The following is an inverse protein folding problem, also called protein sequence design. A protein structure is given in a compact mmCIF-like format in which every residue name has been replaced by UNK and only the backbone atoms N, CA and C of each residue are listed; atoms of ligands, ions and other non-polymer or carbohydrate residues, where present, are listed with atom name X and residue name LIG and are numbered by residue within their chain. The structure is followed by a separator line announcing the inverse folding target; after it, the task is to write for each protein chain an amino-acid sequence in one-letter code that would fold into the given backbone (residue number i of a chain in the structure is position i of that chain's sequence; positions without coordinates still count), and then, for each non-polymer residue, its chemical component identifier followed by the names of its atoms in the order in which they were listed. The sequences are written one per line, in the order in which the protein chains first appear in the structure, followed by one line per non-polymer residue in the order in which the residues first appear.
data_IF_594967932149
#
_entry.id   IF_594967932149
#
_cell.length_a   1.000
_cell.length_b   1.000
_cell.length_c   1.000
_cell.angle_alpha   90.00
_cell.angle_beta   90.00
_cell.angle_gamma   90.00
#
_symmetry.space_group_name_H-M   'P 1'
#
loop_
_entity.id
_entity.type
_entity.pdbx_description
1 polymer ?
#
# COMPACT_ATOMS: atom_id res chain seq x y z
N UNK A 1 3.58 18.12 22.46
CA UNK A 1 2.87 19.65 22.61
C UNK A 1 4.20 20.72 21.83
N UNK A 2 3.57 20.94 21.32
CA UNK A 2 4.54 22.56 20.72
C UNK A 2 3.84 23.71 21.17
N UNK A 3 5.17 24.74 21.37
CA UNK A 3 4.60 25.84 22.02
C UNK A 3 3.67 26.90 21.36
N UNK A 4 3.11 27.83 21.69
CA UNK A 4 2.36 28.40 20.74
C UNK A 4 2.43 29.59 19.61
N UNK A 5 4.02 29.69 20.06
CA UNK A 5 4.51 30.34 19.15
C UNK A 5 5.37 29.59 17.73
N UNK A 6 5.88 28.21 18.42
CA UNK A 6 6.09 27.41 17.20
C UNK A 6 4.82 27.05 16.37
N UNK A 7 3.60 26.77 16.56
CA UNK A 7 2.37 26.17 15.88
C UNK A 7 1.97 27.38 15.32
N UNK A 8 2.06 28.78 15.63
CA UNK A 8 1.76 30.33 14.50
C UNK A 8 2.48 29.94 13.45
N UNK A 9 4.27 29.60 13.59
CA UNK A 9 5.22 29.56 13.12
C UNK A 9 4.94 28.94 11.85
N UNK A 10 4.68 27.25 11.98
CA UNK A 10 4.41 26.32 11.58
C UNK A 10 2.83 26.87 11.04
N UNK A 11 2.11 27.01 11.37
CA UNK A 11 1.13 27.60 10.24
C UNK A 11 1.22 28.80 9.31
N UNK A 12 2.05 29.63 9.36
CA UNK A 12 2.56 30.81 8.62
C UNK A 12 3.68 30.01 7.58
N UNK A 13 4.15 29.11 8.21
CA UNK A 13 4.91 27.85 6.27
C UNK A 13 4.34 27.84 5.86
N UNK A 14 3.11 27.06 6.48
CA UNK A 14 2.34 26.21 5.43
C UNK A 14 1.39 26.99 5.18
N UNK A 15 1.02 28.44 5.18
CA UNK A 15 0.53 29.07 4.41
C UNK A 15 1.03 29.78 3.42
N UNK A 16 2.42 30.20 3.65
CA UNK A 16 3.17 31.19 2.99
C UNK A 16 3.47 30.24 1.66
N UNK A 17 4.07 28.58 1.71
CA UNK A 17 4.40 27.73 1.17
C UNK A 17 2.81 27.35 0.15
N UNK A 18 2.19 27.56 0.55
CA UNK A 18 1.00 26.34 0.01
C UNK A 18 0.23 28.38 -0.58
N UNK A 19 0.36 29.02 -0.72
CA UNK A 19 -0.19 30.57 -0.74
C UNK A 19 -1.82 30.77 -0.50
N UNK A 20 -2.30 29.83 0.30
CA UNK A 20 -3.43 29.63 1.38
C UNK A 20 -3.11 30.33 2.73
N UNK A 21 -4.60 30.67 2.83
CA UNK A 21 -5.21 30.97 4.42
C UNK A 21 -6.03 29.69 4.71
N UNK A 22 -5.13 29.03 5.96
CA UNK A 22 -5.61 27.82 6.11
C UNK A 22 -6.17 27.91 7.89
N UNK A 23 -5.94 28.65 8.56
CA UNK A 23 -6.82 29.42 9.69
C UNK A 23 -7.26 30.68 9.08
N UNK A 24 -8.49 30.96 10.14
CA UNK A 24 -9.38 32.27 10.25
C UNK A 24 -9.53 32.71 11.67
N UNK A 25 -8.90 33.99 12.02
CA UNK A 25 -8.65 34.52 13.54
C UNK A 25 -9.62 35.58 13.22
N UNK A 26 -10.75 35.38 14.36
CA UNK A 26 -11.89 36.57 15.08
C UNK A 26 -11.46 36.98 16.25
N UNK A 27 -10.96 38.63 15.75
CA UNK A 27 -11.01 39.55 16.60
C UNK A 27 -12.10 39.26 18.27
N UNK A 28 -11.55 38.99 19.12
CA UNK A 28 -13.00 38.93 20.43
C UNK A 28 -12.85 40.49 20.93
N UNK A 29 -14.39 40.98 21.14
CA UNK A 29 -14.93 41.97 21.60
C UNK A 29 -14.54 42.48 23.06
N UNK A 30 -15.29 43.84 24.06
CA UNK A 30 -15.12 43.67 25.08
C UNK A 30 -15.45 42.56 26.19
N UNK A 31 -15.98 41.47 25.82
CA UNK A 31 -16.01 40.20 26.72
C UNK A 31 -15.01 39.07 26.54
N UNK A 32 -14.15 39.37 25.88
CA UNK A 32 -13.32 38.17 26.06
C UNK A 32 -13.13 37.45 24.99
N UNK A 33 -12.45 36.61 24.06
CA UNK A 33 -12.62 35.19 23.25
C UNK A 33 -12.89 35.61 21.93
N UNK A 34 -11.37 35.81 21.78
CA UNK A 34 -10.71 35.83 19.82
C UNK A 34 -10.90 34.50 20.02
N UNK A 35 -11.47 33.90 18.49
CA UNK A 35 -11.20 32.21 18.49
C UNK A 35 -9.96 32.15 16.93
N UNK A 36 -9.41 31.02 17.19
CA UNK A 36 -9.17 30.80 15.39
C UNK A 36 -9.68 29.15 15.07
N UNK A 37 -10.07 29.31 14.12
CA UNK A 37 -10.87 28.04 13.28
C UNK A 37 -10.09 28.32 12.33
N UNK A 38 -10.34 26.39 11.41
CA UNK A 38 -9.72 26.14 9.87
C UNK A 38 -10.44 26.96 9.39
N UNK A 39 -10.19 27.32 7.61
CA UNK A 39 -10.84 27.77 6.82
C UNK A 39 -11.40 26.66 6.22
N UNK A 40 -12.31 26.81 5.05
CA UNK A 40 -12.74 25.70 4.12
C UNK A 40 -11.70 24.91 3.83
N UNK A 41 -10.49 26.02 3.13
CA UNK A 41 -9.36 25.25 2.48
C UNK A 41 -8.13 24.37 3.86
N UNK A 42 -8.17 25.16 4.89
CA UNK A 42 -7.60 24.18 5.87
C UNK A 42 -8.25 22.81 6.58
N UNK A 43 -9.33 22.65 6.44
CA UNK A 43 -10.53 21.60 6.30
C UNK A 43 -9.88 20.55 4.89
N UNK A 44 -9.95 21.41 4.10
CA UNK A 44 -9.86 20.24 3.33
C UNK A 44 -8.41 19.95 2.39
N UNK A 45 -7.25 20.62 3.15
CA UNK A 45 -6.00 20.28 3.30
C UNK A 45 -5.82 19.02 4.13
N UNK A 46 -6.59 19.25 5.66
CA UNK A 46 -6.52 18.50 7.13
C UNK A 46 -6.62 16.91 6.44
N UNK A 47 -8.06 17.14 5.41
CA UNK A 47 -8.56 15.96 5.10
C UNK A 47 -7.95 15.00 4.05
N UNK A 48 -7.56 15.97 3.34
CA UNK A 48 -6.01 15.11 2.26
C UNK A 48 -5.60 14.45 3.10
N UNK A 49 -4.36 15.07 4.31
CA UNK A 49 -3.26 14.77 4.29
C UNK A 49 -3.85 13.19 5.67
N UNK A 50 -5.19 13.35 6.06
CA UNK A 50 -6.06 12.60 6.50
C UNK A 50 -5.74 11.38 6.09
N UNK A 51 -6.82 11.35 4.44
CA UNK A 51 -6.49 10.16 3.61
C UNK A 51 -4.78 9.53 3.33
N UNK A 52 -4.04 10.38 2.90
CA UNK A 52 -3.10 9.79 2.60
C UNK A 52 -1.93 8.82 3.88
N UNK A 53 -2.13 9.51 5.06
CA UNK A 53 -1.46 8.64 6.21
C UNK A 53 -2.85 7.37 6.75
N UNK A 54 -4.10 7.39 6.12
CA UNK A 54 -5.07 5.93 6.20
C UNK A 54 -4.09 5.07 4.84
N UNK A 55 -4.05 5.49 3.80
CA UNK A 55 -3.50 4.71 2.93
C UNK A 55 -2.48 4.52 2.89
N UNK A 56 -1.20 4.80 3.49
CA UNK A 56 0.12 4.71 4.20
C UNK A 56 0.22 3.35 5.61
N UNK A 57 -0.89 3.63 6.02
CA UNK A 57 -0.98 2.65 6.94
C UNK A 57 -1.57 1.19 6.42
N UNK A 58 -2.24 1.31 5.66
CA UNK A 58 -3.25 0.03 4.96
C UNK A 58 -2.03 -0.45 4.21
N UNK A 59 -0.80 0.34 3.55
CA UNK A 59 -0.02 -0.30 2.98
C UNK A 59 1.19 -0.38 3.89
N UNK A 60 1.69 -0.46 5.03
CA UNK A 60 2.50 -0.32 6.13
C UNK A 60 3.98 -1.56 5.39
N UNK A 61 2.89 -2.59 5.91
CA UNK A 61 3.82 -3.81 5.40
C UNK A 61 3.87 -4.31 3.83
N UNK A 62 4.97 -4.49 3.04
CA UNK A 62 5.05 -4.70 1.89
C UNK A 62 5.97 -6.10 1.18
N UNK A 63 5.85 -6.91 0.74
CA UNK A 63 6.51 -7.63 -0.10
C UNK A 63 7.59 -6.88 -1.15
N UNK A 64 8.90 -7.07 -0.81
CA UNK A 64 9.79 -6.16 -1.86
C UNK A 64 10.77 -7.61 -2.71
N UNK A 65 10.87 -7.45 -3.91
CA UNK A 65 11.19 -9.06 -4.56
C UNK A 65 12.11 -7.46 -5.53
N UNK A 66 13.10 -8.31 -6.34
CA UNK A 66 14.37 -7.48 -6.98
C UNK A 66 13.16 -8.50 -8.28
N UNK A 67 13.43 -7.89 -9.33
CA UNK A 67 12.51 -8.56 -11.01
C UNK A 67 13.13 -7.71 -11.85
N UNK A 68 13.02 -8.27 -12.83
CA UNK A 68 13.64 -8.02 -14.39
C UNK A 68 12.59 -8.19 -15.21
N UNK A 69 12.12 -6.92 -16.62
CA UNK A 69 11.06 -7.02 -17.30
C UNK A 69 11.77 -7.56 -18.47
N UNK A 70 10.88 -8.74 -18.46
CA UNK A 70 11.15 -9.61 -19.37
C UNK A 70 10.09 -9.13 -20.83
N UNK A 71 8.92 -8.72 -20.35
CA UNK A 71 7.67 -8.25 -21.88
C UNK A 71 6.93 -7.28 -21.29
N UNK A 72 6.99 -6.41 -22.60
CA UNK A 72 5.59 -5.22 -22.17
C UNK A 72 4.47 -5.28 -23.55
N UNK A 73 3.28 -5.36 -23.15
CA UNK A 73 1.80 -5.48 -23.52
C UNK A 73 1.16 -4.26 -23.83
N UNK A 74 1.24 -3.05 -24.53
CA UNK A 74 1.02 -1.74 -24.59
C UNK A 74 -0.79 -2.13 -24.54
N UNK A 75 -1.05 -3.50 -25.51
CA UNK A 75 -2.31 -3.74 -25.92
C UNK A 75 -3.08 -3.94 -24.64
N UNK A 76 -2.44 -4.60 -23.54
CA UNK A 76 -3.22 -5.28 -22.37
C UNK A 76 -2.84 -3.94 -21.50
N UNK A 77 -2.04 -3.26 -21.16
CA UNK A 77 -1.16 -2.34 -20.18
C UNK A 77 -1.06 -2.89 -19.17
N UNK A 78 0.18 -3.73 -19.50
CA UNK A 78 0.47 -4.59 -18.61
C UNK A 78 2.34 -4.94 -19.21
N UNK A 79 3.15 -4.72 -18.21
CA UNK A 79 4.44 -5.93 -18.29
C UNK A 79 4.08 -7.00 -17.39
N UNK A 80 5.47 -7.72 -18.06
CA UNK A 80 5.78 -8.60 -17.70
C UNK A 80 7.27 -9.07 -16.48
N UNK A 81 7.13 -9.05 -15.64
CA UNK A 81 8.49 -9.21 -14.87
C UNK A 81 8.90 -10.32 -14.56
N UNK A 82 9.87 -10.83 -14.50
CA UNK A 82 10.84 -12.29 -14.05
C UNK A 82 11.43 -11.58 -12.43
N UNK A 83 11.05 -12.55 -11.62
CA UNK A 83 11.61 -12.92 -10.14
C UNK A 83 11.67 -14.47 -10.00
N UNK A 84 13.39 -14.28 -9.87
CA UNK A 84 13.73 -15.89 -10.47
C UNK A 84 13.30 -16.71 -11.19
N UNK A 85 12.59 -17.74 -10.88
CA UNK A 85 11.93 -18.55 -11.59
C UNK A 85 10.58 -18.54 -12.38
N UNK A 86 9.78 -17.29 -11.32
CA UNK A 86 8.55 -17.26 -11.65
C UNK A 86 8.44 -15.77 -12.10
N UNK A 87 7.32 -15.39 -13.21
CA UNK A 87 6.51 -14.58 -14.16
C UNK A 87 5.23 -13.74 -13.35
N UNK A 88 5.30 -12.36 -12.86
CA UNK A 88 4.22 -11.88 -12.86
C UNK A 88 4.08 -10.70 -13.05
N UNK A 89 2.80 -10.28 -13.49
CA UNK A 89 2.21 -9.04 -14.42
C UNK A 89 2.03 -8.18 -13.46
N UNK A 90 2.72 -6.82 -13.99
CA UNK A 90 2.75 -5.76 -13.34
C UNK A 90 2.08 -4.53 -14.63
N UNK A 91 1.08 -3.20 -13.20
CA UNK A 91 0.68 -2.27 -14.74
C UNK A 91 1.71 -1.53 -15.36
N UNK A 92 1.79 -1.25 -17.05
CA UNK A 92 1.97 -0.50 -17.69
C UNK A 92 2.82 0.49 -17.19
N UNK A 93 4.30 0.61 -17.10
CA UNK A 93 4.58 1.43 -16.49
C UNK A 93 6.37 1.96 -17.33
N UNK A 94 5.52 3.18 -18.82
CA UNK A 94 6.13 3.79 -19.80
C UNK A 94 7.51 4.02 -19.50
N UNK A 95 8.24 4.25 -18.02
CA UNK A 95 9.46 4.35 -17.45
C UNK A 95 10.76 2.95 -18.10
N UNK A 96 10.03 1.75 -18.10
CA UNK A 96 10.92 0.55 -17.89
C UNK A 96 10.69 0.23 -19.42
N UNK A 97 11.81 -0.35 -19.66
CA UNK A 97 12.18 -1.42 -21.22
C UNK A 97 12.41 -2.41 -20.54
N UNK A 98 12.37 -3.53 -21.82
CA UNK A 98 12.85 -4.89 -21.22
C UNK A 98 14.43 -4.89 -21.06
N UNK A 99 14.54 -6.08 -20.18
CA UNK A 99 15.91 -5.79 -19.16
C UNK A 99 15.83 -5.01 -18.71
N UNK A 100 15.07 -3.66 -18.04
CA UNK A 100 15.09 -2.98 -16.84
C UNK A 100 14.96 -4.00 -15.43
N UNK A 101 16.08 -3.58 -14.59
CA UNK A 101 16.33 -3.98 -13.35
C UNK A 101 15.04 -2.96 -12.03
N UNK A 102 14.48 -3.56 -11.45
CA UNK A 102 13.16 -2.64 -10.08
C UNK A 102 13.52 -3.73 -9.11
N UNK A 103 12.52 -2.95 -8.34
CA UNK A 103 11.96 -3.73 -6.97
C UNK A 103 10.39 -3.64 -7.31
N UNK A 104 9.72 -4.80 -7.43
CA UNK A 104 8.34 -5.37 -7.40
C UNK A 104 7.85 -4.99 -5.83
N UNK A 105 6.82 -4.26 -5.30
CA UNK A 105 6.38 -4.05 -4.09
C UNK A 105 4.67 -4.52 -4.05
N UNK A 106 4.62 -5.63 -3.54
CA UNK A 106 3.04 -5.93 -3.03
C UNK A 106 2.63 -5.81 -1.65
N UNK A 107 1.99 -5.03 -1.53
CA UNK A 107 1.47 -4.92 0.17
C UNK A 107 0.82 -6.33 0.50
N UNK A 108 0.91 -6.98 1.87
CA UNK A 108 0.58 -8.33 2.60
C UNK A 108 -0.83 -8.08 2.21
N UNK A 109 -1.80 -7.06 2.25
CA UNK A 109 -2.90 -6.80 2.42
C UNK A 109 -3.82 -7.08 1.21
N UNK A 110 -2.87 -7.24 -0.35
CA UNK A 110 -2.86 -7.50 -1.48
C UNK A 110 -2.92 -8.72 -2.11
N UNK A 111 -2.71 -9.19 -1.55
CA UNK A 111 -1.95 -11.03 -1.25
C UNK A 111 -3.26 -11.61 -0.76
N UNK A 112 -4.26 -12.54 -1.88
CA UNK A 112 -5.03 -13.66 -1.75
C UNK A 112 -4.72 -14.07 -1.44
N UNK A 113 -4.73 -15.38 -0.41
CA UNK A 113 -5.07 -16.95 -0.51
C UNK A 113 -6.52 -17.70 -0.91
N UNK A 114 -6.00 -18.41 -1.82
CA UNK A 114 -6.77 -19.55 -2.03
C UNK A 114 -6.58 -21.17 -2.18
N UNK A 115 -7.70 -21.83 -1.77
CA UNK A 115 -7.56 -23.56 -2.58
C UNK A 115 -7.18 -23.91 -3.51
N UNK A 116 -8.03 -23.13 -4.51
CA UNK A 116 -8.13 -23.49 -5.89
C UNK A 116 -7.88 -22.32 -6.40
N UNK A 117 -7.27 -22.20 -7.74
CA UNK A 117 -7.52 -21.27 -8.55
C UNK A 117 -8.96 -21.05 -9.34
N UNK A 118 -9.48 -19.88 -9.23
CA UNK A 118 -10.58 -19.41 -10.31
C UNK A 118 -10.54 -18.29 -10.88
N UNK A 119 -11.46 -18.37 -12.33
CA UNK A 119 -11.37 -17.59 -12.75
C UNK A 119 -11.70 -16.03 -12.30
N UNK A 120 -11.16 -14.93 -11.94
CA UNK A 120 -11.00 -13.71 -11.95
C UNK A 120 -10.26 -12.48 -12.91
N UNK A 121 -10.48 -11.12 -12.03
CA UNK A 121 -9.37 -10.36 -12.70
C UNK A 121 -8.27 -10.28 -11.55
N UNK A 122 -7.67 -11.55 -11.01
CA UNK A 122 -6.37 -11.43 -10.70
C UNK A 122 -5.32 -12.54 -11.61
N UNK A 123 -4.49 -11.18 -12.08
CA UNK A 123 -3.61 -12.10 -13.15
C UNK A 123 -2.37 -12.21 -12.58
N UNK A 124 -1.90 -12.54 -11.16
CA UNK A 124 -0.96 -13.29 -10.48
C UNK A 124 -1.66 -13.95 -9.90
N UNK A 125 -1.19 -15.43 -10.16
CA UNK A 125 -1.61 -16.53 -9.57
C UNK A 125 -0.73 -17.22 -9.29
N UNK A 126 0.28 -17.67 -7.96
CA UNK A 126 1.38 -18.56 -8.10
C UNK A 126 1.10 -19.53 -6.98
N UNK A 127 1.34 -21.02 -6.94
CA UNK A 127 1.22 -21.61 -6.43
C UNK A 127 2.41 -22.09 -5.23
N UNK A 128 1.80 -22.08 -4.02
CA UNK A 128 2.93 -22.29 -2.35
C UNK A 128 2.66 -22.91 -1.06
N UNK A 129 3.42 -22.97 -0.50
CA UNK A 129 3.31 -24.00 0.80
C UNK A 129 3.33 -22.64 1.89
N UNK A 130 2.09 -22.62 2.75
CA UNK A 130 2.03 -21.84 4.09
C UNK A 130 3.46 -22.29 4.99
N UNK A 131 4.63 -22.15 5.60
CA UNK A 131 5.55 -22.36 5.84
C UNK A 131 5.75 -21.75 7.40
N UNK A 132 5.05 -20.44 7.15
CA UNK A 132 4.69 -19.82 8.72
C UNK A 132 3.20 -19.04 9.07
N UNK A 133 2.84 -19.09 10.36
CA UNK A 133 1.47 -18.15 10.40
C UNK A 133 1.35 -17.61 11.87
N UNK A 134 1.32 -16.14 11.88
CA UNK A 134 1.73 -15.62 13.22
C UNK A 134 0.68 -14.48 13.20
N UNK A 135 -0.01 -14.73 14.44
CA UNK A 135 -1.24 -13.55 15.12
C UNK A 135 -0.46 -12.29 15.44
N UNK A 136 -0.75 -11.57 14.82
CA UNK A 136 -0.29 -9.98 15.05
C UNK A 136 -1.42 -9.12 15.10
N UNK A 137 -1.41 -8.69 16.56
CA UNK A 137 -2.87 -7.73 16.46
C UNK A 137 -4.23 -8.32 16.30
N UNK A 138 -5.40 -8.12 15.31
CA UNK A 138 -6.55 -8.48 15.19
C UNK A 138 -5.92 -9.25 13.98
N UNK A 139 -4.92 -9.88 13.24
CA UNK A 139 -4.71 -10.17 11.63
C UNK A 139 -3.79 -11.59 11.95
N UNK A 140 -3.38 -12.26 11.06
CA UNK A 140 -3.02 -13.66 10.76
C UNK A 140 -1.66 -13.25 9.76
N UNK A 141 -0.61 -12.98 10.17
CA UNK A 141 0.51 -12.54 9.35
C UNK A 141 0.99 -14.15 8.40
N UNK A 142 0.63 -14.70 7.44
CA UNK A 142 0.70 -15.78 6.71
C UNK A 142 2.36 -15.75 5.93
N UNK A 143 3.37 -16.31 6.35
CA UNK A 143 4.47 -16.53 5.40
C UNK A 143 4.38 -17.71 3.91
N UNK A 144 4.53 -17.34 2.94
CA UNK A 144 3.91 -18.04 2.06
C UNK A 144 5.72 -18.91 1.07
N UNK A 145 6.06 -20.15 0.63
CA UNK A 145 7.05 -20.79 -0.13
C UNK A 145 6.51 -20.68 -1.24
N UNK A 146 7.13 -19.72 -2.34
CA UNK A 146 6.49 -19.90 -3.85
C UNK A 146 7.95 -20.26 -4.63
N UNK A 147 8.16 -21.04 -4.27
CA UNK A 147 9.57 -22.24 -5.31
C UNK A 147 10.67 -21.14 -4.57
N UNK A 148 11.50 -21.04 -3.54
CA UNK A 148 12.09 -20.73 -2.90
C UNK A 148 12.23 -19.01 -2.83
N UNK A 149 10.98 -18.43 -3.01
CA UNK A 149 10.81 -17.20 -2.49
C UNK A 149 9.78 -17.07 -1.45
N UNK A 150 10.14 -16.37 -0.97
CA UNK A 150 8.62 -15.71 0.57
C UNK A 150 7.94 -15.08 0.03
N UNK A 151 6.75 -14.85 0.00
CA UNK A 151 5.93 -13.93 0.22
C UNK A 151 4.91 -14.32 1.35
N UNK A 152 4.77 -12.71 1.91
CA UNK A 152 3.70 -12.06 3.15
C UNK A 152 2.59 -12.05 2.84
N UNK A 153 1.60 -12.51 3.36
CA UNK A 153 0.07 -12.09 3.69
C UNK A 153 -0.69 -12.06 4.42
N UNK A 154 -1.06 -10.44 4.76
CA UNK A 154 -2.20 -10.72 6.27
C UNK A 154 -3.57 -10.68 5.61
N UNK A 155 -4.14 -11.70 6.46
CA UNK A 155 -5.12 -12.36 6.49
C UNK A 155 -6.24 -11.77 7.55
N UNK A 156 -7.34 -11.88 7.65
CA UNK A 156 -8.72 -11.71 8.30
C UNK A 156 -8.79 -13.13 9.41
N UNK A 157 -8.46 -13.23 10.92
CA UNK A 157 -9.28 -14.30 11.92
C UNK A 157 -10.28 -15.27 11.08
N UNK A 158 -11.40 -14.40 10.34
CA UNK A 158 -12.07 -15.55 9.46
C UNK A 158 -11.96 -16.57 8.56
N UNK A 159 -10.96 -15.44 7.79
CA UNK A 159 -10.48 -16.72 6.33
C UNK A 159 -9.34 -17.29 6.84
N UNK A 160 -8.47 -17.22 7.68
CA UNK A 160 -7.74 -18.59 8.37
C UNK A 160 -8.95 -19.67 8.57
N UNK A 161 -9.66 -19.29 9.72
CA UNK A 161 -11.04 -20.51 10.16
C UNK A 161 -11.60 -21.34 8.91
N UNK A 162 -12.29 -20.21 7.77
CA UNK A 162 -13.24 -20.18 6.70
C UNK A 162 -12.45 -21.61 5.45
N UNK A 163 -10.80 -20.87 5.20
CA UNK A 163 -10.36 -21.79 4.73
C UNK A 163 -9.69 -22.69 5.40
N UNK A 164 -9.55 -23.02 6.54
CA UNK A 164 -9.03 -24.27 7.25
C UNK A 164 -7.34 -24.03 6.99
N UNK A 165 -6.85 -23.31 7.39
CA UNK A 165 -5.27 -22.73 6.72
C UNK A 165 -4.41 -23.24 8.20
N UNK A 166 -3.46 -23.79 7.38
CA UNK A 166 -2.37 -24.57 8.28
C UNK A 166 -1.17 -24.50 7.80
N UNK A 167 0.21 -24.53 8.65
CA UNK A 167 1.45 -24.57 8.49
C UNK A 167 1.44 -26.42 7.65
N UNK A 168 1.91 -26.24 6.61
CA UNK A 168 2.46 -27.24 5.42
C UNK A 168 1.31 -27.10 4.16
N UNK A 169 0.14 -26.57 4.89
CA UNK A 169 -1.12 -26.60 3.62
C UNK A 169 -0.26 -25.66 2.25
N UNK A 170 -0.77 -26.57 1.03
CA UNK A 170 -0.59 -25.88 -0.40
C UNK A 170 -1.22 -24.72 -0.52
N UNK A 171 -1.31 -23.87 -0.92
CA UNK A 171 -2.33 -22.81 -1.34
C UNK A 171 -2.21 -21.90 -2.95
N UNK A 172 -2.75 -21.32 -3.15
CA UNK A 172 -2.41 -20.27 -4.29
C UNK A 172 -2.71 -18.93 -3.69
N UNK A 173 -1.92 -17.75 -3.90
CA UNK A 173 -0.92 -16.65 -4.12
C UNK A 173 -1.85 -15.92 -4.66
N UNK A 174 -2.42 -15.24 -4.94
CA UNK A 174 -3.35 -14.51 -5.83
C UNK A 174 -3.05 -12.92 -5.21
N UNK A 175 -2.90 -12.33 -6.84
CA UNK A 175 -3.08 -10.73 -6.37
C UNK A 175 -3.02 -10.16 -8.10
N UNK A 176 -3.32 -8.86 -7.84
CA UNK A 176 -3.95 -7.91 -9.34
C UNK A 176 -2.54 -7.57 -9.68
N UNK A 177 -2.43 -7.69 -11.21
CA UNK A 177 -1.34 -6.48 -11.79
C UNK A 177 -1.42 -5.18 -11.35
N UNK A 178 -2.17 -4.71 -10.59
CA UNK A 178 -2.21 -3.05 -10.61
C UNK A 178 -2.13 -2.88 -9.12
N UNK A 179 -2.08 -4.07 -8.37
CA UNK A 179 -1.64 -4.28 -6.82
C UNK A 179 -0.21 -3.72 -6.70
N UNK A 180 0.73 -4.29 -8.01
CA UNK A 180 2.55 -4.59 -8.53
C UNK A 180 2.71 -3.27 -7.98
N UNK A 181 3.39 -2.11 -7.30
CA UNK A 181 4.14 -0.69 -7.46
C UNK A 181 5.32 -1.16 -8.13
N UNK A 182 6.25 -0.54 -8.79
CA UNK A 182 7.38 -0.80 -9.01
C UNK A 182 8.38 0.75 -9.10
N UNK A 183 9.95 0.47 -8.47
CA UNK A 183 10.67 1.26 -8.01
C UNK A 183 11.63 1.22 -9.17
N UNK A 184 12.66 1.38 -9.69
CA UNK A 184 13.34 1.59 -10.32
C UNK A 184 14.95 1.43 -9.48
N UNK A 185 15.69 0.45 -9.73
CA UNK A 185 16.89 0.14 -9.09
C UNK A 185 18.30 1.08 -9.90
#
# INVERSE_FOLDING_TARGET
DVSYRTALNYIDKIESTLDVKIVSTTKGGKGGGGGTSLTEEGYSILKECKKINAIMELHKDVNEIEAEVINVDDAKGVMTIKMHDFEINAPLNRNYEVGYKLLALISYDNIFLMLEPQTSSIRNILKGQIVEMRLQNEVIRVKIDVGGIYLFSDITLSAEKELNLSIGKEVFVGFKAMSVATLKL
#
